data_IF_888562949804
#
_entry.id   IF_888562949804
#
_cell.length_a   1.000
_cell.length_b   1.000
_cell.length_c   1.000
_cell.angle_alpha   90.00
_cell.angle_beta   90.00
_cell.angle_gamma   90.00
#
_symmetry.space_group_name_H-M   'P 1'
#
loop_
_entity.id
_entity.type
_entity.pdbx_description
1 polymer ?
#
# COMPACT_ATOMS: atom_id res chain seq x y z
N UNK A 1 -15.91 8.97 -26.69
CA UNK A 1 -16.64 10.26 -25.54
C UNK A 1 -15.62 10.77 -24.93
N UNK A 2 -15.16 11.53 -24.83
CA UNK A 2 -13.83 12.23 -23.65
C UNK A 2 -14.93 12.21 -22.55
N UNK A 3 -14.69 11.97 -21.75
CA UNK A 3 -15.29 12.68 -20.32
C UNK A 3 -15.28 13.43 -19.67
N UNK A 4 -16.04 14.92 -19.73
CA UNK A 4 -15.49 16.28 -19.59
C UNK A 4 -15.78 16.06 -17.97
N UNK A 5 -14.66 16.86 -17.32
CA UNK A 5 -14.72 16.65 -15.92
C UNK A 5 -14.54 17.94 -15.50
N UNK A 6 -15.58 19.11 -14.29
CA UNK A 6 -15.16 20.47 -13.83
C UNK A 6 -14.40 20.59 -12.60
N UNK A 7 -14.69 21.43 -11.93
CA UNK A 7 -14.22 21.67 -10.67
C UNK A 7 -12.93 20.96 -10.30
N UNK A 8 -11.94 20.48 -10.95
CA UNK A 8 -10.82 19.95 -10.52
C UNK A 8 -10.08 20.54 -9.43
N UNK A 9 -9.98 20.08 -8.45
CA UNK A 9 -8.74 20.77 -7.69
C UNK A 9 -8.22 19.29 -6.73
N UNK A 10 -6.69 19.71 -6.53
CA UNK A 10 -6.08 19.15 -5.49
C UNK A 10 -6.25 19.48 -3.82
N UNK A 11 -6.49 18.75 -3.28
CA UNK A 11 -7.60 19.30 -1.58
C UNK A 11 -6.76 18.25 -0.57
N UNK A 12 -5.99 18.84 0.33
CA UNK A 12 -5.85 17.98 1.39
C UNK A 12 -6.54 16.83 1.82
N UNK A 13 -5.85 15.87 2.00
CA UNK A 13 -6.46 14.70 2.69
C UNK A 13 -7.43 14.77 4.03
N UNK A 14 -7.00 15.99 4.73
CA UNK A 14 -7.54 16.52 5.60
C UNK A 14 -8.86 17.39 5.69
N UNK A 15 -9.22 17.24 4.67
CA UNK A 15 -10.57 18.04 3.75
C UNK A 15 -11.62 17.92 4.43
N UNK A 16 -12.68 18.58 5.69
CA UNK A 16 -14.05 17.92 5.59
C UNK A 16 -14.80 17.31 4.98
N UNK A 17 -14.62 17.83 3.81
CA UNK A 17 -15.87 17.24 2.94
C UNK A 17 -14.99 15.61 2.46
N UNK A 18 -13.87 15.73 1.64
CA UNK A 18 -13.26 14.05 1.28
C UNK A 18 -13.62 13.32 3.00
N UNK A 19 -13.39 13.74 4.58
CA UNK A 19 -13.52 13.08 5.38
C UNK A 19 -14.91 12.69 5.54
N UNK A 20 -16.28 13.87 5.31
CA UNK A 20 -17.20 13.02 5.23
C UNK A 20 -17.56 12.23 4.36
N UNK A 21 -17.20 12.24 3.07
CA UNK A 21 -17.54 11.37 2.21
C UNK A 21 -16.93 10.06 2.83
N UNK A 22 -15.40 9.61 3.21
CA UNK A 22 -15.04 8.57 3.36
C UNK A 22 -15.89 7.83 4.36
N UNK A 23 -17.07 8.66 5.55
CA UNK A 23 -17.54 8.11 6.70
C UNK A 23 -18.44 8.06 6.39
N UNK A 24 -19.27 8.31 4.86
CA UNK A 24 -20.53 8.14 4.53
C UNK A 24 -20.27 6.60 4.11
N UNK A 25 -19.05 6.11 3.19
CA UNK A 25 -18.95 4.89 2.45
C UNK A 25 -18.55 3.91 3.32
N UNK A 26 -17.87 4.32 4.63
CA UNK A 26 -17.36 3.62 5.63
C UNK A 26 -18.80 2.93 6.54
N UNK A 27 -19.54 3.90 6.50
CA UNK A 27 -20.76 3.76 7.74
C UNK A 27 -21.97 2.61 6.38
N UNK A 28 -21.79 2.63 5.25
CA UNK A 28 -21.90 1.73 4.26
C UNK A 28 -21.58 -0.11 3.99
N UNK A 29 -20.36 0.65 3.91
CA UNK A 29 -19.77 -1.10 3.97
C UNK A 29 -20.07 -1.56 5.46
N UNK A 30 -19.77 -0.94 6.53
CA UNK A 30 -20.27 -1.72 7.43
C UNK A 30 -21.35 -2.13 7.53
N UNK A 31 -22.41 -1.47 7.45
CA UNK A 31 -23.81 -1.75 7.49
C UNK A 31 -24.00 -3.32 6.48
N UNK A 32 -23.04 -3.29 4.76
CA UNK A 32 -22.72 -4.35 4.26
C UNK A 32 -22.15 -5.63 5.17
N UNK A 33 -21.47 -5.63 5.89
CA UNK A 33 -20.51 -6.49 6.37
C UNK A 33 -21.38 -6.92 7.99
N UNK A 34 -22.45 -6.49 8.16
CA UNK A 34 -22.99 -7.05 9.54
C UNK A 34 -22.92 -8.45 9.56
N UNK A 35 -23.32 -9.16 8.92
CA UNK A 35 -22.67 -10.99 9.00
C UNK A 35 -21.55 -11.63 8.66
N UNK A 36 -20.25 -10.49 8.37
CA UNK A 36 -19.43 -10.99 8.18
C UNK A 36 -17.80 -11.28 9.39
N UNK A 37 -17.50 -12.05 9.96
CA UNK A 37 -16.66 -12.32 11.08
C UNK A 37 -15.29 -11.16 10.25
N UNK A 38 -14.52 -10.57 11.75
CA UNK A 38 -13.33 -10.18 11.44
C UNK A 38 -12.64 -11.03 11.60
N UNK A 39 -12.03 -11.38 9.99
CA UNK A 39 -9.98 -11.39 9.80
C UNK A 39 -9.20 -10.19 10.92
N UNK A 40 -8.57 -11.24 11.73
CA UNK A 40 -7.83 -10.16 12.60
C UNK A 40 -6.73 -10.28 11.99
N UNK A 41 -6.16 -11.23 11.40
CA UNK A 41 -4.92 -11.85 10.62
C UNK A 41 -4.50 -10.84 9.61
N UNK A 42 -5.88 -10.72 8.61
CA UNK A 42 -5.99 -9.79 7.63
C UNK A 42 -5.49 -8.14 7.76
N UNK A 43 -6.26 -7.44 8.72
CA UNK A 43 -6.77 -6.24 9.69
C UNK A 43 -5.18 -6.24 9.84
N UNK A 44 -4.39 -6.76 10.92
CA UNK A 44 -3.07 -6.31 11.22
C UNK A 44 -2.17 -6.24 10.48
N UNK A 45 -2.13 -7.49 9.60
CA UNK A 45 -1.32 -7.47 8.17
C UNK A 45 -1.56 -6.18 7.50
N UNK A 46 -2.82 -5.86 7.29
CA UNK A 46 -3.32 -4.88 6.28
C UNK A 46 -2.69 -3.60 6.85
N UNK A 47 -2.69 -2.85 8.23
CA UNK A 47 -2.37 -2.01 9.02
C UNK A 47 -0.83 -2.01 8.86
N UNK A 48 -0.26 -3.08 9.10
CA UNK A 48 1.39 -2.98 8.80
C UNK A 48 1.84 -2.91 7.42
N UNK A 49 0.85 -3.08 6.41
CA UNK A 49 1.19 -2.12 4.79
C UNK A 49 1.25 -1.36 4.42
N UNK A 50 0.14 -0.33 5.27
CA UNK A 50 -0.14 1.14 5.73
C UNK A 50 0.99 2.05 6.01
N UNK A 51 1.66 1.40 7.29
CA UNK A 51 2.73 1.68 7.81
C UNK A 51 3.95 1.83 6.48
N UNK A 52 4.27 0.84 6.02
CA UNK A 52 5.37 0.48 4.59
C UNK A 52 4.67 1.22 3.36
N UNK A 53 3.86 1.75 3.51
CA UNK A 53 3.03 2.78 2.55
C UNK A 53 3.61 3.58 2.65
N UNK A 54 3.16 4.32 3.94
CA UNK A 54 3.72 6.05 4.68
C UNK A 54 5.15 5.50 4.70
N UNK A 55 6.25 5.21 5.19
CA UNK A 55 7.15 4.49 4.89
C UNK A 55 8.18 5.50 3.44
N UNK A 56 7.24 4.62 2.34
CA UNK A 56 7.48 5.22 1.02
C UNK A 56 7.15 6.23 0.75
N UNK A 57 6.43 6.81 1.11
CA UNK A 57 6.02 8.06 0.79
C UNK A 57 7.16 9.40 1.35
N UNK A 58 7.20 8.62 2.71
CA UNK A 58 8.36 9.77 3.36
C UNK A 58 9.61 9.13 2.88
N UNK A 59 10.17 8.59 2.14
CA UNK A 59 11.63 8.26 1.51
C UNK A 59 10.89 9.61 0.20
N UNK A 60 10.34 9.45 -0.80
CA UNK A 60 10.01 9.69 -2.20
C UNK A 60 10.25 11.82 -1.43
N UNK A 61 9.31 11.92 -0.24
CA UNK A 61 9.41 13.16 0.12
C UNK A 61 11.21 13.66 0.44
N UNK A 62 12.26 12.61 0.70
CA UNK A 62 13.62 12.97 1.08
C UNK A 62 14.24 13.80 -0.88
N UNK A 63 13.71 12.89 -1.57
CA UNK A 63 14.06 13.03 -3.00
C UNK A 63 13.51 14.17 -4.19
N UNK A 64 11.91 14.85 -3.84
CA UNK A 64 11.77 15.64 -4.20
C UNK A 64 10.65 17.00 -3.42
N UNK A 65 10.42 17.79 -3.98
CA UNK A 65 9.12 18.50 -3.10
C UNK A 65 7.96 17.78 -3.32
N UNK A 66 6.96 17.34 -2.24
CA UNK A 66 5.63 16.69 -2.13
C UNK A 66 4.76 17.92 -1.96
N UNK A 67 3.37 17.49 -3.16
CA UNK A 67 2.41 18.10 -2.84
C UNK A 67 1.32 17.32 -2.15
N UNK A 68 1.38 17.83 -0.23
CA UNK A 68 0.63 17.44 0.33
C UNK A 68 -0.61 17.36 -0.33
N UNK A 69 -1.34 17.97 -0.31
CA UNK A 69 -2.82 18.04 -1.14
C UNK A 69 -2.75 17.30 -2.03
N UNK A 70 -3.20 15.75 -1.47
CA UNK A 70 -2.72 14.61 -2.63
C UNK A 70 -4.49 14.04 -3.09
N UNK A 71 -5.84 14.69 -2.55
CA UNK A 71 -6.95 14.28 -3.04
C UNK A 71 -7.65 15.03 -3.98
N UNK A 72 -7.50 14.05 -5.27
CA UNK A 72 -8.23 14.66 -6.80
C UNK A 72 -9.45 15.12 -6.47
N UNK A 73 -10.20 16.20 -6.27
CA UNK A 73 -11.59 16.54 -5.96
C UNK A 73 -12.57 16.75 -7.41
N UNK A 74 -13.24 16.51 -7.91
CA UNK A 74 -14.03 16.90 -9.78
C UNK A 74 -14.85 16.78 -9.46
N UNK A 75 -16.09 17.00 -9.86
CA UNK A 75 -17.31 17.09 -10.40
C UNK A 75 -17.43 16.37 -11.58
N UNK A 76 -17.93 15.12 -11.90
CA UNK A 76 -18.64 14.09 -12.65
C UNK A 76 -19.85 14.37 -13.92
N UNK A 77 -20.50 13.65 -14.11
CA UNK A 77 -21.83 13.75 -14.70
C UNK A 77 -22.93 13.51 -13.62
N UNK A 78 -22.55 13.34 -12.62
CA UNK A 78 -23.79 13.28 -11.49
C UNK A 78 -23.80 14.07 -10.38
N UNK A 79 -24.86 14.74 -9.64
CA UNK A 79 -25.20 15.54 -9.05
C UNK A 79 -23.84 15.56 -7.78
N UNK A 80 -23.14 16.50 -7.63
CA UNK A 80 -22.58 16.12 -6.44
C UNK A 80 -20.53 16.19 -7.03
N UNK A 81 -19.53 16.20 -6.17
CA UNK A 81 -18.49 16.00 -5.63
C UNK A 81 -17.78 14.59 -5.86
N UNK A 82 -17.37 14.00 -6.94
CA UNK A 82 -16.11 12.69 -6.24
C UNK A 82 -14.45 13.14 -6.15
N UNK A 83 -14.12 12.01 -5.22
CA UNK A 83 -13.00 12.47 -5.18
C UNK A 83 -11.86 11.11 -5.21
N UNK A 84 -10.94 11.32 -5.55
CA UNK A 84 -9.70 10.21 -5.98
C UNK A 84 -8.43 10.61 -4.87
N UNK A 85 -8.07 9.86 -3.90
CA UNK A 85 -6.67 9.82 -3.25
C UNK A 85 -5.67 9.30 -4.35
N UNK A 86 -4.54 10.13 -3.93
CA UNK A 86 -3.23 10.08 -5.31
C UNK A 86 -2.24 9.24 -4.03
N UNK A 87 -1.35 8.62 -4.03
CA UNK A 87 -0.57 8.06 -2.64
C UNK A 87 0.27 8.79 -2.58
N UNK A 88 1.28 9.32 -3.65
CA UNK A 88 2.30 10.74 -3.38
C UNK A 88 2.26 11.63 -4.85
N UNK A 89 2.64 12.73 -4.86
CA UNK A 89 2.66 13.86 -5.40
C UNK A 89 3.64 14.32 -5.44
N UNK A 90 4.65 14.07 -6.76
CA UNK A 90 6.22 15.07 -7.11
C UNK A 90 5.44 15.95 -7.62
N UNK A 91 6.21 17.29 -6.71
CA UNK A 91 5.86 18.82 -7.27
C UNK A 91 7.24 19.32 -7.87
N UNK A 92 8.01 19.18 -8.92
CA UNK A 92 9.32 19.32 -9.17
C UNK A 92 9.38 21.00 -10.01
N UNK A 93 8.00 21.41 -9.97
CA UNK A 93 8.16 23.19 -9.93
C UNK A 93 6.92 23.13 -9.97
N UNK A 94 6.14 24.49 -9.34
CA UNK A 94 5.23 24.75 -9.44
C UNK A 94 3.97 24.62 -10.60
N UNK A 95 4.65 24.57 -11.61
CA UNK A 95 3.13 24.69 -12.57
C UNK A 95 3.31 22.56 -13.30
N UNK A 96 4.31 22.01 -12.76
CA UNK A 96 4.76 20.49 -13.05
C UNK A 96 4.35 19.80 -12.05
N UNK A 97 3.44 18.69 -12.24
CA UNK A 97 3.18 17.70 -11.27
C UNK A 97 3.09 16.13 -12.02
N UNK A 98 3.92 15.10 -10.81
CA UNK A 98 4.08 13.84 -11.47
C UNK A 98 3.27 12.80 -9.69
N UNK A 99 2.04 11.96 -10.69
CA UNK A 99 1.42 11.64 -9.77
C UNK A 99 1.92 10.14 -9.68
N UNK A 100 2.11 9.68 -8.22
CA UNK A 100 3.12 8.27 -7.95
C UNK A 100 1.75 7.78 -7.37
N UNK A 101 1.60 6.51 -7.88
CA UNK A 101 0.90 5.35 -7.32
C UNK A 101 1.99 4.02 -6.78
N UNK A 102 1.98 3.71 -5.21
CA UNK A 102 2.62 3.07 -4.85
C UNK A 102 1.53 1.52 -4.93
N UNK A 103 2.35 0.37 -5.37
CA UNK A 103 1.98 -0.86 -4.80
C UNK A 103 2.82 -2.05 -3.90
N UNK A 104 3.16 -2.24 -3.05
CA UNK A 104 3.66 -3.12 -2.15
C UNK A 104 3.05 -4.65 -2.94
N UNK A 105 4.41 -5.77 -3.20
CA UNK A 105 3.70 -7.06 -3.98
C UNK A 105 4.35 -8.11 -3.30
N UNK A 106 3.73 -8.74 -3.28
CA UNK A 106 5.01 -9.73 -2.27
C UNK A 106 6.11 -10.60 -3.01
N UNK A 107 6.16 -10.35 -4.42
CA UNK A 107 7.49 -10.97 -5.37
C UNK A 107 7.13 -9.75 -6.76
N UNK A 108 8.44 -9.66 -7.04
CA UNK A 108 8.84 -9.31 -8.45
C UNK A 108 8.16 -9.32 -9.45
N UNK A 109 7.61 -9.18 -10.74
CA UNK A 109 6.97 -9.98 -12.18
C UNK A 109 7.32 -8.93 -12.92
N UNK A 110 8.33 -9.64 -14.01
CA UNK A 110 8.78 -8.63 -14.99
C UNK A 110 7.43 -8.50 -15.84
N UNK A 111 6.08 -8.81 -16.14
CA UNK A 111 5.34 -8.56 -16.78
C UNK A 111 3.93 -8.15 -15.44
N UNK A 112 3.67 -6.76 -15.35
CA UNK A 112 2.26 -6.53 -14.95
C UNK A 112 1.39 -6.01 -15.57
N UNK A 113 0.05 -6.09 -15.37
CA UNK A 113 -0.98 -5.90 -15.85
C UNK A 113 -1.38 -4.51 -15.61
N UNK A 114 -1.80 -3.68 -16.12
CA UNK A 114 -2.44 -1.99 -15.90
C UNK A 114 -3.08 -2.55 -14.22
N UNK A 115 -3.76 -2.85 -14.22
CA UNK A 115 -4.57 -3.14 -12.61
C UNK A 115 -3.30 -3.63 -11.15
N UNK A 116 -2.67 -4.01 -12.12
CA UNK A 116 -1.70 -5.07 -11.08
C UNK A 116 -0.58 -4.25 -10.52
N UNK A 117 0.08 -3.51 -11.71
CA UNK A 117 1.31 -2.18 -12.02
C UNK A 117 0.45 -1.07 -11.00
N UNK A 118 -0.90 -0.57 -10.72
CA UNK A 118 -1.72 0.38 -10.89
C UNK A 118 -2.41 1.67 -11.69
N UNK A 119 -1.60 1.28 -12.90
CA UNK A 119 -1.47 1.79 -13.93
C UNK A 119 -3.22 2.53 -14.51
N UNK A 120 -3.97 1.54 -13.95
CA UNK A 120 -5.50 1.62 -13.94
C UNK A 120 -6.22 2.75 -12.93
N UNK A 121 -5.60 2.86 -12.07
CA UNK A 121 -5.88 4.14 -10.84
C UNK A 121 -5.36 5.18 -11.56
N UNK A 122 -4.29 5.35 -11.44
CA UNK A 122 -3.69 6.53 -12.35
C UNK A 122 -3.88 7.16 -13.31
N UNK A 123 -4.17 6.13 -14.65
CA UNK A 123 -4.30 6.80 -15.83
C UNK A 123 -5.82 7.35 -16.04
N UNK A 124 -6.59 7.19 -14.67
CA UNK A 124 -8.24 7.36 -14.57
C UNK A 124 -7.51 9.02 -13.32
N UNK A 125 -6.68 9.10 -12.54
CA UNK A 125 -6.13 10.62 -12.28
C UNK A 125 -5.65 11.42 -13.23
N UNK A 126 -5.14 11.15 -13.93
CA UNK A 126 -4.39 11.47 -14.95
C UNK A 126 -5.46 11.66 -15.62
N UNK A 127 -6.42 11.82 -16.29
CA UNK A 127 -7.09 11.98 -17.73
C UNK A 127 -8.11 12.73 -16.86
N UNK A 128 -8.60 13.04 -15.75
CA UNK A 128 -9.05 13.84 -14.98
C UNK A 128 -7.84 15.18 -14.61
N UNK A 129 -7.18 14.91 -13.79
CA UNK A 129 -6.44 16.34 -13.77
C UNK A 129 -5.65 16.70 -14.99
N UNK A 130 -5.63 16.30 -15.78
CA UNK A 130 -4.78 16.93 -17.43
C UNK A 130 -6.04 17.83 -17.72
N UNK A 131 -7.41 17.81 -17.52
CA UNK A 131 -7.66 18.84 -18.12
C UNK A 131 -7.82 20.27 -17.90
N UNK A 132 -7.05 20.33 -16.13
CA UNK A 132 -6.55 21.66 -15.57
C UNK A 132 -5.36 21.82 -15.53
N UNK A 133 -4.48 20.54 -15.60
CA UNK A 133 -2.78 20.71 -15.10
C UNK A 133 -1.98 20.21 -16.24
N UNK A 134 -1.69 21.10 -17.19
CA UNK A 134 -0.92 20.65 -18.71
C UNK A 134 0.53 20.35 -18.68
N UNK A 135 1.47 20.48 -17.36
CA UNK A 135 2.24 20.02 -17.24
C UNK A 135 2.44 18.64 -16.30
N UNK A 136 1.52 17.45 -16.38
CA UNK A 136 1.35 16.40 -15.77
C UNK A 136 1.58 14.92 -16.13
N UNK A 137 2.47 14.17 -15.17
CA UNK A 137 2.93 13.31 -15.08
C UNK A 137 2.66 12.08 -14.54
N UNK A 138 3.10 10.57 -14.80
CA UNK A 138 2.65 9.65 -13.67
C UNK A 138 3.84 8.70 -13.64
N UNK A 139 3.62 7.96 -12.68
CA UNK A 139 5.35 7.35 -11.89
C UNK A 139 4.29 5.67 -11.33
N UNK A 140 4.28 4.73 -11.96
CA UNK A 140 3.87 3.03 -10.86
C UNK A 140 5.41 3.23 -10.62
N UNK A 141 4.82 2.83 -9.22
CA UNK A 141 6.21 2.20 -8.16
C UNK A 141 5.87 0.63 -7.62
N UNK A 142 6.32 -0.44 -7.82
CA UNK A 142 5.95 -1.17 -7.50
C UNK A 142 7.19 -1.92 -6.48
N UNK A 143 7.07 -2.00 -5.04
CA UNK A 143 8.04 -2.65 -4.03
C UNK A 143 8.34 -4.10 -4.20
N UNK A 144 9.31 -4.42 -4.02
CA UNK A 144 8.94 -5.67 -4.07
C UNK A 144 9.29 -6.48 -2.40
N UNK A 145 8.41 -6.66 -2.11
CA UNK A 145 8.47 -7.25 -0.50
C UNK A 145 8.63 -8.33 -0.18
N UNK A 146 9.46 -9.27 -1.36
CA UNK A 146 9.68 -10.68 -0.86
C UNK A 146 10.90 -10.74 0.53
N UNK A 147 11.57 -9.92 0.18
CA UNK A 147 12.93 -9.99 1.77
C UNK A 147 11.87 -9.66 2.68
N UNK A 148 11.42 -8.63 3.15
CA UNK A 148 10.71 -8.12 4.16
C UNK A 148 9.63 -9.31 4.60
N UNK A 149 9.59 -10.09 3.91
CA UNK A 149 8.04 -11.24 4.09
C UNK A 149 9.02 -12.45 4.18
N UNK A 150 10.94 -12.34 4.47
CA UNK A 150 12.18 -13.65 4.43
C UNK A 150 10.98 -14.42 3.49
N UNK A 151 11.13 -14.17 2.25
CA UNK A 151 10.62 -14.62 0.64
C UNK A 151 12.02 -14.69 -0.11
N UNK A 152 12.42 -15.67 -0.95
CA UNK A 152 13.77 -15.49 -2.19
C UNK A 152 12.23 -14.46 -3.34
N UNK A 153 13.20 -13.44 -3.72
CA UNK A 153 12.54 -12.61 -5.09
C UNK A 153 13.04 -13.67 -5.94
N UNK A 154 12.06 -13.56 -7.93
CA UNK A 154 12.37 -13.87 -8.20
C UNK A 154 13.23 -12.66 -9.23
N UNK A 155 13.58 -11.48 -8.75
CA UNK A 155 14.29 -10.88 -9.52
C UNK A 155 16.02 -10.85 -9.32
N UNK A 156 16.73 -10.46 -10.31
CA UNK A 156 17.96 -10.12 -10.64
C UNK A 156 18.00 -8.74 -9.87
N UNK A 157 19.22 -8.33 -9.70
CA UNK A 157 19.80 -6.94 -9.38
C UNK A 157 19.31 -5.95 -10.08
N UNK A 158 19.49 -6.46 -11.57
CA UNK A 158 19.45 -5.41 -12.57
C UNK A 158 18.08 -5.65 -12.88
N UNK A 159 16.83 -5.94 -12.15
CA UNK A 159 15.29 -5.70 -12.12
C UNK A 159 15.05 -4.45 -12.03
N UNK A 160 15.77 -4.04 -10.28
CA UNK A 160 15.71 -3.41 -9.59
C UNK A 160 15.30 -1.94 -9.81
N UNK A 161 15.31 -0.71 -9.61
CA UNK A 161 15.66 0.85 -10.13
C UNK A 161 16.55 1.09 -8.46
N UNK A 162 17.43 1.71 -8.82
CA UNK A 162 18.44 2.16 -7.26
C UNK A 162 17.25 3.09 -6.72
N UNK A 163 17.56 3.33 -5.59
CA UNK A 163 16.44 4.44 -4.70
C UNK A 163 16.82 5.68 -5.14
N UNK A 164 18.60 5.91 -5.62
CA UNK A 164 18.80 7.54 -6.14
C UNK A 164 18.09 7.79 -7.08
N UNK A 165 17.90 6.32 -8.12
CA UNK A 165 18.26 6.93 -9.43
C UNK A 165 16.13 7.41 -9.59
N UNK A 166 15.71 7.30 -8.61
CA UNK A 166 14.25 7.91 -8.20
C UNK A 166 14.32 9.14 -9.09
N UNK A 167 15.10 10.01 -8.43
CA UNK A 167 15.05 11.43 -8.66
C UNK A 167 15.43 12.19 -9.82
N UNK A 168 15.90 11.15 -11.10
CA UNK A 168 15.47 11.25 -12.57
C UNK A 168 13.73 10.79 -13.29
N UNK A 169 13.15 10.34 -12.54
CA UNK A 169 11.84 10.20 -12.49
C UNK A 169 10.45 11.45 -12.10
N UNK A 170 10.95 11.64 -10.87
CA UNK A 170 10.12 12.83 -10.00
C UNK A 170 10.92 14.29 -10.72
N UNK A 171 11.32 14.56 -11.27
CA UNK A 171 12.36 15.70 -11.72
C UNK A 171 11.48 16.41 -13.17
N UNK A 172 10.88 15.10 -13.87
CA UNK A 172 10.38 15.56 -15.24
C UNK A 172 9.35 14.64 -15.50
N UNK A 173 8.02 15.53 -15.53
CA UNK A 173 6.48 14.81 -16.02
C UNK A 173 6.96 13.97 -17.32
N UNK A 174 6.65 12.76 -17.40
CA UNK A 174 6.70 12.59 -18.65
C UNK A 174 5.12 11.67 -18.51
N UNK A 175 4.82 11.66 -20.12
CA UNK A 175 3.49 10.75 -20.75
C UNK A 175 3.57 9.35 -20.92
N UNK A 176 5.08 8.75 -20.87
CA UNK A 176 5.68 7.35 -20.99
C UNK A 176 5.11 6.77 -19.83
N UNK A 177 3.95 5.18 -20.27
CA UNK A 177 3.75 4.56 -18.59
C UNK A 177 4.91 3.86 -18.13
N UNK A 178 5.62 4.35 -17.34
CA UNK A 178 6.90 3.73 -16.72
C UNK A 178 6.65 3.24 -15.27
N UNK A 179 6.55 2.27 -14.98
CA UNK A 179 6.43 0.99 -13.73
C UNK A 179 7.87 0.76 -13.34
N UNK A 180 8.59 1.13 -12.53
CA UNK A 180 9.73 0.81 -11.77
C UNK A 180 9.74 -0.13 -10.68
N UNK A 181 10.72 -1.01 -10.21
CA UNK A 181 10.56 -1.83 -9.41
C UNK A 181 11.79 -1.61 -8.39
N UNK A 182 11.42 -1.41 -7.24
CA UNK A 182 12.51 -1.48 -5.92
C UNK A 182 12.15 -2.44 -5.24
N UNK A 183 13.65 -2.53 -4.37
CA UNK A 183 13.92 -4.13 -3.55
C UNK A 183 13.66 -3.21 -1.96
N UNK A 184 12.86 -4.54 -1.42
CA UNK A 184 12.39 -3.87 -0.24
C UNK A 184 13.49 -3.97 0.61
N UNK A 185 14.58 -4.76 0.23
CA UNK A 185 16.16 -4.70 1.31
C UNK A 185 16.36 -3.16 1.15
N UNK A 186 16.50 -2.58 0.14
CA UNK A 186 17.37 -1.83 -0.25
C UNK A 186 16.42 -0.17 0.72
N UNK A 187 14.81 -0.59 0.69
CA UNK A 187 14.07 0.66 0.93
C UNK A 187 14.22 0.20 2.41
N UNK A 188 14.39 -1.16 3.32
CA UNK A 188 14.02 -0.94 4.57
C UNK A 188 15.61 -0.35 5.21
N UNK A 189 16.46 -0.70 4.83
CA UNK A 189 18.38 -0.42 5.00
C UNK A 189 17.84 1.50 5.20
N UNK A 190 17.97 2.13 3.97
CA UNK A 190 17.32 3.30 4.29
C UNK A 190 16.05 3.88 4.88
N UNK A 191 15.22 3.01 5.30
CA UNK A 191 13.76 3.38 6.36
C UNK A 191 14.80 3.61 7.57
N UNK A 192 15.35 2.65 8.14
CA UNK A 192 16.25 2.75 9.51
C UNK A 192 17.21 3.46 9.46
N UNK A 193 18.04 3.92 8.61
CA UNK A 193 18.98 5.03 8.53
C UNK A 193 18.11 6.19 8.43
N UNK A 194 17.13 6.35 7.86
CA UNK A 194 16.23 7.89 8.23
C UNK A 194 15.40 7.61 9.29
N UNK A 195 15.52 6.82 10.15
CA UNK A 195 14.82 6.15 11.42
C UNK A 195 13.36 6.04 11.62
N UNK A 196 12.72 5.90 10.58
CA UNK A 196 10.68 6.00 9.64
C UNK A 196 10.90 4.18 10.30
N UNK A 197 11.84 3.42 10.43
CA UNK A 197 11.50 2.31 10.64
C UNK A 197 12.92 1.39 11.86
N UNK A 198 12.66 0.79 12.25
CA UNK A 198 12.98 -0.43 13.35
C UNK A 198 13.44 -1.60 12.66
N UNK A 199 14.53 -2.38 13.08
CA UNK A 199 14.61 -3.63 12.27
C UNK A 199 13.86 -4.81 13.13
N UNK A 200 13.02 -4.25 14.42
CA UNK A 200 12.19 -5.20 14.77
C UNK A 200 10.69 -4.46 14.36
N UNK A 201 10.31 -3.50 13.32
CA UNK A 201 9.46 -3.40 12.15
C UNK A 201 9.17 -4.22 11.17
N UNK A 202 10.82 -4.63 11.02
CA UNK A 202 10.76 -5.48 9.60
C UNK A 202 10.67 -6.63 10.16
N UNK A 203 11.20 -7.22 11.23
CA UNK A 203 10.91 -8.45 11.57
C UNK A 203 9.15 -9.05 12.09
N UNK A 204 8.47 -7.54 12.20
CA UNK A 204 7.18 -7.64 13.02
C UNK A 204 6.42 -7.78 11.42
N UNK A 205 6.52 -7.16 10.46
CA UNK A 205 5.95 -7.25 8.40
C UNK A 205 6.39 -9.18 8.25
N UNK A 206 7.62 -9.49 8.43
CA UNK A 206 7.55 -10.76 8.32
C UNK A 206 6.47 -11.70 9.12
N UNK A 207 6.44 -11.71 10.27
CA UNK A 207 5.62 -12.57 11.57
C UNK A 207 4.13 -12.50 10.88
N UNK A 208 3.74 -11.31 10.58
CA UNK A 208 2.40 -10.66 10.16
C UNK A 208 2.08 -11.12 8.47
N UNK A 209 2.96 -11.19 7.87
CA UNK A 209 3.15 -12.06 6.56
C UNK A 209 2.66 -13.50 6.33
N UNK A 210 3.61 -13.78 7.37
CA UNK A 210 3.36 -15.43 7.56
C UNK A 210 1.88 -15.96 8.27
N UNK A 211 2.01 -15.32 9.16
CA UNK A 211 -0.04 -15.04 9.70
C UNK A 211 -0.99 -15.13 8.76
N UNK A 212 -1.17 -14.23 8.27
CA UNK A 212 -1.77 -14.13 7.04
C UNK A 212 -1.92 -15.13 6.21
N UNK A 213 -0.92 -15.53 5.75
CA UNK A 213 -0.94 -16.63 4.35
C UNK A 213 -1.02 -18.18 5.48
N UNK A 214 -0.50 -18.13 6.70
CA UNK A 214 -1.24 -19.24 7.67
C UNK A 214 -1.56 -19.17 8.90
N UNK A 215 -2.97 -18.78 9.08
CA UNK A 215 -3.29 -18.36 10.37
C UNK A 215 -3.05 -19.30 11.71
N UNK A 216 -3.03 -20.79 11.14
CA UNK A 216 -2.67 -21.99 11.93
C UNK A 216 -1.40 -21.83 12.62
N UNK A 217 -0.30 -21.33 11.90
CA UNK A 217 1.10 -21.01 11.97
C UNK A 217 0.97 -20.25 13.93
N UNK A 218 -0.10 -20.20 14.24
CA UNK A 218 0.47 -19.19 15.76
C UNK A 218 -0.32 -20.62 16.64
N UNK A 219 -1.04 -21.38 16.41
CA UNK A 219 -1.54 -22.64 17.57
C UNK A 219 0.04 -23.19 17.66
N UNK A 220 0.53 -23.44 18.54
CA UNK A 220 1.19 -24.15 19.69
C UNK A 220 1.38 -25.31 18.90
N UNK A 221 2.44 -26.23 18.38
CA UNK A 221 2.50 -26.91 18.05
C UNK A 221 2.92 -28.26 19.31
N UNK A 222 1.68 -28.69 19.17
CA UNK A 222 1.46 -29.79 20.34
C UNK A 222 2.00 -29.99 21.64
N UNK A 223 1.81 -28.70 22.12
CA UNK A 223 2.48 -28.98 23.59
C UNK A 223 1.12 -30.50 24.03
N UNK A 224 2.00 -31.12 24.43
CA UNK A 224 1.17 -32.92 24.59
C UNK A 224 -0.11 -32.11 26.02
N UNK A 225 -1.14 -31.75 25.33
CA UNK A 225 -2.69 -31.76 26.41
C UNK A 225 -2.17 -32.38 27.39
N UNK A 226 -1.83 -32.40 28.54
CA UNK A 226 -1.89 -33.25 29.33
C UNK A 226 -3.30 -34.42 28.96
N UNK A 227 -3.41 -35.07 28.90
CA UNK A 227 -4.90 -35.77 28.19
C UNK A 227 -5.45 -35.94 29.99
N UNK A 228 -6.33 -35.24 30.05
CA UNK A 228 -7.01 -35.04 31.11
C UNK A 228 -8.29 -36.27 31.30
N UNK A 229 -7.96 -37.57 31.08
CA UNK A 229 -8.11 -38.15 30.97
C UNK A 229 -8.59 -39.29 32.72
N UNK A 230 -10.00 -38.64 33.06
CA UNK A 230 -10.36 -38.65 34.14
C UNK A 230 -10.75 -40.09 34.55
N UNK A 231 -10.80 -41.48 33.73
CA UNK A 231 -10.31 -42.49 34.05
C UNK A 231 -8.77 -43.27 34.19
N UNK A 232 -7.87 -41.95 33.84
CA UNK A 232 -6.77 -42.64 33.99
C UNK A 232 -6.31 -42.21 35.87
N UNK A 233 -7.36 -41.82 36.49
CA UNK A 233 -7.13 -41.38 37.94
C UNK A 233 -7.96 -43.05 38.57
N UNK A 234 -8.82 -43.51 38.10
CA UNK A 234 -9.67 -44.63 38.09
C UNK A 234 -8.48 -45.98 38.01
N UNK A 235 -8.37 -46.42 37.15
CA UNK A 235 -7.20 -47.62 37.08
C UNK A 235 -6.28 -47.35 37.92
N UNK A 236 -6.00 -46.03 38.91
CA UNK A 236 -4.86 -46.13 39.79
C UNK A 236 -5.75 -46.82 41.20
N UNK A 237 -7.14 -46.51 41.45
CA UNK A 237 -7.79 -46.68 42.20
C UNK A 237 -8.37 -48.10 42.66
N UNK A 238 -8.18 -48.68 41.13
CA UNK A 238 -8.88 -50.02 40.81
C UNK A 238 -7.31 -51.71 41.17
N UNK A 239 -6.27 -50.80 41.65
CA UNK A 239 -5.67 -51.93 41.84
C UNK A 239 -6.08 -52.47 43.30
N UNK A 240 -6.57 -53.66 43.01
CA UNK A 240 -7.33 -54.71 44.19
C UNK A 240 -6.01 -55.86 44.02
#
# INVERSE_FOLDING_TARGET
MIKQYSMIELISPRSPEYISNNRRHRAMNIASRKKCGVDHFSRDYNKALLKWERVMQCLLSLLTTEMEDRILKYSGHYAGFDFREIDFIAQPSVDSLIFCELKLKKDFKKRLGSNASGWAQLNKSIAIAGQKYNQLGGLAICVDMSHVYGLTSSASDYDYCKYSDLVSYLLTPTNEHRTIWLSSLEISTLAIQHGLLTENDVGKMRELYQEYENPLSVLPNGDTQEINNPFLALSKLLKI
#
